data_IF_128250814386
#
_entry.id   IF_128250814386
#
_cell.length_a   1.000
_cell.length_b   1.000
_cell.length_c   1.000
_cell.angle_alpha   90.00
_cell.angle_beta   90.00
_cell.angle_gamma   90.00
#
_symmetry.space_group_name_H-M   'P 1'
#
loop_
_entity.id
_entity.type
_entity.pdbx_description
1 polymer ?
#
# COMPACT_ATOMS: atom_id res chain seq x y z
N UNK A 1 -21.54 3.44 -15.03
CA UNK A 1 -21.53 3.15 -13.40
C UNK A 1 -19.74 3.43 -13.85
N UNK A 2 -19.58 4.39 -12.88
CA UNK A 2 -18.48 4.85 -12.44
C UNK A 2 -17.38 4.00 -11.71
N UNK A 3 -16.94 3.06 -12.24
CA UNK A 3 -15.90 1.98 -11.61
C UNK A 3 -14.58 2.93 -10.79
N UNK A 4 -14.95 3.54 -9.46
CA UNK A 4 -14.54 4.14 -8.69
C UNK A 4 -13.20 3.02 -8.65
N UNK A 5 -12.10 3.47 -9.12
CA UNK A 5 -11.12 2.27 -9.18
C UNK A 5 -10.27 2.41 -7.41
N UNK A 6 -10.70 1.29 -6.76
CA UNK A 6 -10.51 0.88 -4.99
C UNK A 6 -9.19 0.33 -5.11
N UNK A 7 -8.39 0.84 -4.67
CA UNK A 7 -6.94 -0.14 -4.29
C UNK A 7 -6.74 -0.27 -2.78
N UNK A 8 -5.92 -1.83 -2.69
CA UNK A 8 -5.99 -2.34 -1.26
C UNK A 8 -4.76 -1.31 -0.84
N UNK A 9 -5.13 -1.08 0.61
CA UNK A 9 -4.37 -0.07 1.36
C UNK A 9 -3.94 -1.21 2.81
N UNK A 10 -2.14 -0.87 3.16
CA UNK A 10 -2.38 -1.57 4.21
C UNK A 10 -2.36 -0.50 5.59
N UNK A 11 -2.68 -0.06 6.52
CA UNK A 11 -2.40 1.21 7.52
C UNK A 11 -2.01 0.44 8.26
N UNK A 12 -0.67 1.52 9.18
CA UNK A 12 0.23 0.84 9.71
C UNK A 12 -0.76 2.01 11.34
N UNK A 13 -0.79 1.56 12.48
CA UNK A 13 -1.20 2.56 13.20
C UNK A 13 -0.97 1.84 14.34
N UNK A 14 -0.73 2.97 15.57
CA UNK A 14 -0.71 2.99 17.13
C UNK A 14 -1.86 3.17 18.11
N UNK A 15 -1.95 2.54 18.68
CA UNK A 15 -2.75 2.86 19.87
C UNK A 15 -2.68 3.46 20.76
N UNK A 16 -3.33 4.28 21.70
CA UNK A 16 -2.47 4.79 22.99
C UNK A 16 -1.97 4.16 24.34
N UNK A 17 -1.65 2.56 24.09
CA UNK A 17 -1.08 1.86 25.08
C UNK A 17 0.73 1.38 24.15
N UNK A 18 0.31 1.93 22.70
CA UNK A 18 2.12 1.71 22.22
C UNK A 18 1.86 0.30 21.21
N UNK A 19 0.59 -0.03 21.19
CA UNK A 19 0.42 -1.78 20.27
C UNK A 19 0.57 -1.25 18.83
N UNK A 20 1.12 -1.72 17.83
CA UNK A 20 1.07 -1.25 16.83
C UNK A 20 0.11 -2.49 15.50
N UNK A 21 -0.82 -2.28 15.17
CA UNK A 21 -1.85 -2.74 14.57
C UNK A 21 -1.89 -2.87 12.92
N UNK A 22 -1.98 -3.47 12.20
CA UNK A 22 -2.17 -3.49 10.63
C UNK A 22 -4.12 -3.31 10.40
N UNK A 23 -4.03 -2.46 9.47
CA UNK A 23 -5.53 -2.83 8.87
C UNK A 23 -5.73 -2.49 7.55
N UNK A 24 -6.37 -3.24 6.92
CA UNK A 24 -6.39 -3.15 5.09
C UNK A 24 -7.68 -2.79 5.06
N UNK A 25 -7.88 -1.70 4.34
CA UNK A 25 -8.41 -0.75 3.52
C UNK A 25 -8.72 -0.96 1.84
N UNK A 26 -10.11 -0.80 1.34
CA UNK A 26 -9.91 -0.64 0.24
C UNK A 26 -10.36 1.07 0.11
N UNK A 27 -9.51 1.83 -0.72
CA UNK A 27 -10.06 3.57 -0.31
C UNK A 27 -9.01 3.83 -1.86
N UNK A 28 -9.86 4.54 -2.66
CA UNK A 28 -9.56 5.44 -4.54
C UNK A 28 -7.97 6.28 -3.69
N UNK A 29 -7.53 6.24 -2.62
CA UNK A 29 -6.30 7.03 -2.43
C UNK A 29 -5.91 6.46 -0.98
N UNK A 30 -4.74 7.07 -0.35
CA UNK A 30 -4.01 7.13 0.33
C UNK A 30 -4.60 8.16 1.70
N UNK A 31 -5.04 9.20 1.14
CA UNK A 31 -5.85 10.27 2.14
C UNK A 31 -7.29 9.41 2.56
N UNK A 32 -8.05 9.05 1.56
CA UNK A 32 -9.14 8.52 1.84
C UNK A 32 -8.84 6.99 2.55
N UNK A 33 -7.76 6.62 2.64
CA UNK A 33 -7.77 5.07 3.34
C UNK A 33 -6.92 5.96 5.02
N UNK A 34 -6.73 6.72 4.92
CA UNK A 34 -6.07 7.94 6.40
C UNK A 34 -7.56 7.75 6.95
N UNK A 35 -8.24 8.57 6.38
CA UNK A 35 -9.80 9.48 6.91
C UNK A 35 -10.67 8.30 7.31
N UNK A 36 -10.58 6.93 7.03
CA UNK A 36 -11.24 5.68 7.26
C UNK A 36 -10.73 5.07 8.04
N UNK A 37 -9.51 5.13 8.65
CA UNK A 37 -9.02 4.55 9.91
C UNK A 37 -9.55 6.00 10.82
N UNK A 38 -8.87 6.88 10.61
CA UNK A 38 -9.56 8.00 11.76
C UNK A 38 -10.84 7.86 11.96
N UNK A 39 -11.59 8.13 11.16
CA UNK A 39 -12.99 7.64 11.29
C UNK A 39 -13.31 6.72 12.41
N UNK A 40 -12.75 5.38 12.28
CA UNK A 40 -12.72 4.22 13.38
C UNK A 40 -12.32 4.57 14.94
N UNK A 41 -11.14 5.34 14.49
CA UNK A 41 -10.16 4.89 15.22
C UNK A 41 -9.50 6.06 15.58
N UNK A 42 -10.42 7.45 16.15
CA UNK A 42 -9.55 8.68 16.37
C UNK A 42 -8.62 8.89 17.26
N UNK A 43 -8.43 8.07 18.09
CA UNK A 43 -7.37 7.78 19.12
C UNK A 43 -5.86 7.05 18.61
N UNK A 44 -5.87 6.47 17.63
CA UNK A 44 -4.79 5.83 17.03
C UNK A 44 -3.90 6.68 16.23
N UNK A 45 -2.30 6.50 16.31
CA UNK A 45 -1.43 7.69 15.93
C UNK A 45 -0.98 6.80 14.42
N UNK A 46 -1.92 7.20 13.06
CA UNK A 46 -1.37 6.50 11.98
C UNK A 46 0.11 6.58 11.69
N UNK A 47 0.97 5.26 11.77
CA UNK A 47 2.42 5.18 11.53
C UNK A 47 2.69 5.23 9.78
N UNK A 48 2.06 4.47 9.39
CA UNK A 48 2.50 4.35 7.78
C UNK A 48 1.07 3.69 6.84
N UNK A 49 1.24 4.10 6.02
CA UNK A 49 -0.01 3.59 4.92
C UNK A 49 0.33 3.30 3.53
N UNK A 50 0.53 1.59 3.29
CA UNK A 50 0.94 1.04 2.21
C UNK A 50 0.41 1.02 0.97
N UNK A 51 0.64 0.90 -0.07
CA UNK A 51 -0.40 0.46 -1.16
C UNK A 51 0.04 -0.96 -1.21
N UNK A 52 -1.07 -1.73 -0.86
CA UNK A 52 -1.03 -3.38 -1.19
C UNK A 52 -1.22 -3.54 -2.99
N UNK A 53 0.15 -3.83 -3.74
CA UNK A 53 0.44 -3.86 -4.67
C UNK A 53 -1.29 -4.94 -4.92
N UNK A 54 -2.01 -5.28 -5.90
CA UNK A 54 -2.86 -6.49 -6.41
C UNK A 54 -1.69 -7.64 -6.68
N UNK A 55 -1.71 -8.36 -5.76
CA UNK A 55 -1.50 -9.16 -5.58
C UNK A 55 -2.60 -9.95 -6.86
N UNK A 56 -2.19 -10.58 -7.89
CA UNK A 56 -3.10 -11.57 -8.42
C UNK A 56 -3.04 -12.59 -7.94
N UNK A 57 -4.24 -13.32 -7.90
CA UNK A 57 -4.73 -14.82 -6.97
C UNK A 57 -3.81 -15.18 -7.53
N UNK A 58 -2.54 -15.63 -7.96
CA UNK A 58 -1.54 -16.28 -8.40
C UNK A 58 0.16 -15.94 -7.32
N UNK A 59 -0.22 -15.18 -6.31
CA UNK A 59 0.95 -14.71 -5.48
C UNK A 59 2.28 -14.13 -6.18
N UNK A 60 1.89 -13.95 -7.73
CA UNK A 60 2.99 -12.67 -8.21
C UNK A 60 3.01 -11.17 -7.71
N UNK A 61 4.38 -11.08 -7.28
CA UNK A 61 4.22 -9.94 -6.49
C UNK A 61 4.91 -9.11 -7.77
N UNK A 62 3.93 -8.25 -8.42
CA UNK A 62 4.34 -7.06 -9.69
C UNK A 62 5.43 -6.12 -8.97
N UNK A 63 6.79 -7.29 -9.06
CA UNK A 63 7.55 -6.05 -8.93
C UNK A 63 8.10 -5.51 -10.27
N UNK A 64 8.22 -4.47 -10.54
CA UNK A 64 8.54 -3.44 -11.54
C UNK A 64 9.76 -3.93 -11.97
N UNK A 65 10.12 -4.66 -12.83
CA UNK A 65 11.45 -5.19 -13.42
C UNK A 65 11.66 -3.68 -14.02
N UNK A 66 12.62 -3.07 -13.29
CA UNK A 66 13.80 -1.89 -13.62
C UNK A 66 14.48 -2.83 -14.60
N UNK A 67 14.10 -2.56 -15.54
CA UNK A 67 14.75 -2.51 -17.45
C UNK A 67 16.17 -2.81 -16.84
N UNK A 68 16.90 -3.33 -16.73
CA UNK A 68 18.37 -3.87 -16.66
C UNK A 68 18.87 -4.05 -18.24
N UNK A 69 18.56 -2.29 -19.03
CA UNK A 69 19.43 -2.18 -20.58
C UNK A 69 20.71 -1.60 -19.91
N UNK A 70 21.21 -2.85 -19.79
CA UNK A 70 23.08 -2.95 -19.58
C UNK A 70 23.49 -3.07 -21.30
N UNK A 71 23.60 -2.37 -21.68
CA UNK A 71 24.43 -1.98 -22.72
C UNK A 71 25.32 -1.94 -22.26
N UNK A 72 26.80 -2.91 -22.87
CA UNK A 72 28.10 -1.95 -22.72
C UNK A 72 28.90 -3.89 -23.47
N UNK A 73 29.57 -3.35 -24.53
CA UNK A 73 30.02 -3.84 -25.44
C UNK A 73 31.47 -3.53 -24.80
N UNK A 74 32.41 -5.11 -24.59
CA UNK A 74 33.56 -5.26 -25.02
C UNK A 74 34.00 -6.20 -25.96
N UNK A 75 34.84 -5.55 -26.97
CA UNK A 75 35.52 -6.16 -27.78
C UNK A 75 37.20 -5.97 -27.53
N UNK A 76 38.07 -6.92 -27.44
CA UNK A 76 39.33 -6.82 -27.68
C UNK A 76 39.82 -7.96 -27.12
#
# INVERSE_FOLDING_TARGET
MNSQQTNAYTVEYQDLYGITYYDEVLASSIGDAERQVRSKRPEASIRAITLNPKIDDEGRTVESISSIDGDSSAAH
#
